data_IF_971429835983
#
_entry.id   IF_971429835983
#
_cell.length_a   1.000
_cell.length_b   1.000
_cell.length_c   1.000
_cell.angle_alpha   90.00
_cell.angle_beta   90.00
_cell.angle_gamma   90.00
#
_symmetry.space_group_name_H-M   'P 1'
#
loop_
_entity.id
_entity.type
_entity.pdbx_description
1 polymer ?
#
# COMPACT_ATOMS: atom_id res chain seq x y z
N UNK A 1 21.99 -32.10 26.47
CA UNK A 1 22.78 -31.04 26.13
C UNK A 1 21.84 -30.28 25.48
N UNK A 2 20.87 -29.33 26.40
CA UNK A 2 19.57 -28.71 25.95
C UNK A 2 19.25 -28.32 24.83
N UNK A 3 18.21 -28.01 24.20
CA UNK A 3 16.92 -28.08 23.14
C UNK A 3 17.53 -26.58 22.71
N UNK A 4 17.65 -26.70 21.04
CA UNK A 4 18.00 -25.54 20.43
C UNK A 4 16.80 -25.92 19.01
N UNK A 5 15.16 -26.20 19.65
CA UNK A 5 14.58 -26.26 18.18
C UNK A 5 14.65 -24.50 18.05
N UNK A 6 15.37 -24.33 17.16
CA UNK A 6 15.36 -22.82 16.04
C UNK A 6 13.77 -22.75 15.88
N UNK A 7 12.60 -22.39 16.46
CA UNK A 7 11.93 -21.60 16.37
C UNK A 7 11.37 -20.87 15.23
N UNK A 8 12.00 -20.23 14.52
CA UNK A 8 11.50 -19.92 13.29
C UNK A 8 10.71 -20.13 12.04
N UNK A 9 9.33 -20.83 12.82
CA UNK A 9 8.44 -21.07 12.04
C UNK A 9 7.91 -20.17 10.57
N UNK A 10 8.42 -20.96 9.79
CA UNK A 10 7.63 -20.82 8.22
C UNK A 10 8.20 -19.49 7.52
N UNK A 11 8.12 -19.20 6.22
CA UNK A 11 9.21 -18.63 5.30
C UNK A 11 7.68 -17.45 5.30
N UNK A 12 8.13 -16.09 5.46
CA UNK A 12 7.54 -15.23 4.90
C UNK A 12 7.84 -15.32 3.41
N UNK A 13 6.48 -15.92 2.90
CA UNK A 13 6.90 -15.53 1.72
C UNK A 13 7.22 -14.59 0.89
N UNK A 14 8.01 -14.28 0.05
CA UNK A 14 8.81 -12.91 -0.54
C UNK A 14 7.97 -12.11 -0.61
N UNK A 15 7.65 -10.51 -0.35
CA UNK A 15 7.04 -9.66 -0.31
C UNK A 15 7.14 -9.38 -2.02
N UNK A 16 6.31 -9.55 -3.03
CA UNK A 16 6.74 -9.18 -4.52
C UNK A 16 6.61 -8.04 -4.76
N UNK A 17 8.09 -7.62 -3.66
CA UNK A 17 8.01 -5.77 -4.35
C UNK A 17 9.68 -5.47 -5.42
N UNK A 18 9.43 -4.64 -6.28
CA UNK A 18 10.51 -4.28 -6.82
C UNK A 18 10.14 -3.24 -7.01
N UNK A 19 11.51 -2.03 -7.59
CA UNK A 19 11.51 -0.81 -7.53
C UNK A 19 12.80 -0.17 -8.48
N UNK A 20 12.78 0.72 -9.29
CA UNK A 20 13.81 1.38 -10.37
C UNK A 20 14.17 2.78 -9.75
N UNK A 21 15.41 3.52 -10.30
CA UNK A 21 15.51 4.32 -10.32
C UNK A 21 14.44 5.98 -10.52
N UNK A 22 13.46 5.24 -11.16
CA UNK A 22 12.40 6.33 -11.50
C UNK A 22 11.03 6.26 -10.33
N UNK A 23 11.48 5.40 -9.41
CA UNK A 23 10.96 5.03 -8.08
C UNK A 23 9.15 4.88 -8.87
N UNK A 24 9.43 3.60 -9.98
CA UNK A 24 8.23 2.53 -10.33
C UNK A 24 8.04 1.39 -9.20
N UNK A 25 7.10 1.14 -9.12
CA UNK A 25 7.21 0.01 -7.81
C UNK A 25 6.37 -0.91 -8.60
N UNK A 26 6.21 -2.23 -8.45
CA UNK A 26 5.73 -3.59 -8.21
C UNK A 26 5.66 -3.94 -7.13
N UNK A 27 4.30 -4.49 -6.49
CA UNK A 27 3.88 -4.62 -5.05
C UNK A 27 2.79 -6.07 -5.38
N UNK A 28 3.43 -6.58 -4.29
CA UNK A 28 2.44 -7.81 -3.74
C UNK A 28 1.35 -7.46 -2.92
N UNK A 29 0.46 -8.23 -3.25
CA UNK A 29 -1.15 -8.35 -1.90
C UNK A 29 -1.17 -6.69 -1.19
N UNK A 30 -1.66 -6.06 -2.23
CA UNK A 30 -2.10 -4.59 -1.90
C UNK A 30 -3.01 -4.26 -1.36
N UNK A 31 -3.19 -3.87 -0.48
CA UNK A 31 -4.42 -2.95 0.09
C UNK A 31 -4.36 -1.50 -0.53
N UNK A 32 -5.21 -0.72 -1.50
CA UNK A 32 -5.09 0.54 -2.00
C UNK A 32 -6.35 0.88 -1.18
N UNK A 33 -6.23 2.25 -0.30
CA UNK A 33 -7.32 3.41 0.05
C UNK A 33 -7.14 4.48 -0.59
N UNK A 34 -7.93 5.10 -1.10
CA UNK A 34 -8.45 6.05 -2.22
C UNK A 34 -9.48 6.82 -1.95
N UNK A 35 -8.95 8.44 -1.42
CA UNK A 35 -9.69 9.20 -0.62
C UNK A 35 -10.63 10.03 -2.03
N UNK A 36 -11.66 10.28 -2.10
CA UNK A 36 -12.01 10.80 -2.96
C UNK A 36 -13.06 12.16 -2.52
N UNK A 37 -13.00 13.37 -3.34
CA UNK A 37 -13.08 14.61 -2.27
C UNK A 37 -14.51 14.44 -3.49
N UNK A 38 -16.18 15.16 -3.29
CA UNK A 38 -16.96 14.86 -3.56
C UNK A 38 -17.31 16.89 -3.55
N UNK A 39 -17.82 17.70 -4.46
CA UNK A 39 -18.72 18.85 -4.18
C UNK A 39 -19.67 18.69 -4.01
N UNK A 40 -20.50 18.74 -3.13
CA UNK A 40 -22.14 19.02 -2.95
C UNK A 40 -22.89 19.51 -4.50
N UNK A 41 -24.08 19.22 -4.16
CA UNK A 41 -24.75 19.91 -5.44
C UNK A 41 -24.94 20.96 -5.39
N UNK A 42 -24.92 21.95 -4.40
CA UNK A 42 -25.33 23.01 -3.90
C UNK A 42 -24.21 23.59 -3.35
N UNK A 43 -23.64 24.97 -3.66
CA UNK A 43 -22.43 26.20 -3.28
C UNK A 43 -22.45 25.78 -1.80
N UNK A 44 -23.21 25.59 -1.10
CA UNK A 44 -23.47 25.69 0.58
C UNK A 44 -23.14 24.34 1.54
N UNK A 45 -22.98 23.68 0.05
CA UNK A 45 -23.04 21.83 1.28
C UNK A 45 -21.31 21.91 1.30
N UNK A 46 -21.33 21.24 2.83
CA UNK A 46 -19.25 20.80 3.08
C UNK A 46 -19.46 19.34 2.29
N UNK A 47 -17.82 19.81 1.21
CA UNK A 47 -17.28 18.72 1.25
C UNK A 47 -17.43 17.31 1.94
N UNK A 48 -17.78 16.51 0.84
CA UNK A 48 -17.64 14.95 1.21
C UNK A 48 -16.28 13.94 0.71
N UNK A 49 -15.58 13.61 1.60
CA UNK A 49 -14.90 12.76 1.53
C UNK A 49 -15.31 11.26 1.68
N UNK A 50 -15.46 10.53 0.77
CA UNK A 50 -15.60 9.34 0.18
C UNK A 50 -14.47 8.79 0.33
N UNK A 51 -14.07 7.20 1.48
CA UNK A 51 -13.03 6.38 1.20
C UNK A 51 -13.27 5.51 0.64
N UNK A 52 -12.31 4.93 -0.71
CA UNK A 52 -12.33 3.71 -1.54
C UNK A 52 -11.41 2.86 -0.85
N UNK A 53 -11.53 1.55 -0.55
CA UNK A 53 -10.77 0.38 -0.42
C UNK A 53 -10.71 0.03 -1.18
N UNK A 54 -9.42 -0.66 -2.34
CA UNK A 54 -9.49 -2.26 -2.91
C UNK A 54 -7.74 -2.93 -2.64
N UNK A 55 -8.43 -3.88 -3.37
CA UNK A 55 -7.27 -5.29 -2.98
C UNK A 55 -7.16 -5.82 -4.35
N UNK A 56 -5.30 -5.90 -4.10
CA UNK A 56 -5.01 -6.51 -5.69
C UNK A 56 -4.01 -7.47 -5.09
N UNK A 57 -4.06 -8.19 -5.87
CA UNK A 57 -2.79 -9.18 -5.58
C UNK A 57 -1.34 -8.70 -6.15
N UNK A 58 -1.65 -8.08 -7.23
CA UNK A 58 -0.33 -7.14 -8.03
C UNK A 58 -0.65 -5.87 -8.23
N UNK A 59 0.19 -5.18 -8.08
CA UNK A 59 -0.20 -3.47 -8.48
C UNK A 59 1.32 -2.79 -9.01
N UNK A 60 1.14 -1.92 -10.28
CA UNK A 60 2.38 -1.00 -10.51
C UNK A 60 1.74 0.00 -10.22
N UNK A 61 2.97 0.51 -9.87
CA UNK A 61 2.85 2.55 -9.87
C UNK A 61 3.73 2.88 -10.61
N UNK A 62 3.57 3.91 -10.92
CA UNK A 62 4.49 4.46 -12.05
C UNK A 62 5.60 5.65 -11.04
N UNK A 63 6.31 6.03 -11.36
CA UNK A 63 7.08 6.40 -10.35
C UNK A 63 6.66 8.62 -10.66
N UNK A 64 6.25 9.15 -11.70
CA UNK A 64 5.50 10.05 -12.15
C UNK A 64 5.19 10.57 -10.92
N UNK A 65 4.27 9.17 -10.47
CA UNK A 65 3.15 9.84 -9.19
C UNK A 65 3.51 9.85 -8.17
N UNK A 66 4.74 9.56 -7.56
CA UNK A 66 4.97 8.74 -5.98
C UNK A 66 5.39 10.33 -5.79
N UNK A 67 5.23 10.61 -4.49
CA UNK A 67 5.35 11.95 -3.74
C UNK A 67 6.29 11.50 -2.59
N UNK A 68 5.47 10.70 -1.53
CA UNK A 68 5.86 10.15 -0.42
C UNK A 68 5.92 8.93 -0.44
N UNK A 69 7.39 7.60 0.32
CA UNK A 69 6.96 6.48 0.90
C UNK A 69 7.41 6.66 2.38
N UNK A 70 6.89 5.70 3.10
CA UNK A 70 6.88 6.14 4.25
C UNK A 70 7.21 4.41 4.98
N UNK A 71 8.33 4.17 5.89
CA UNK A 71 8.44 2.99 6.44
C UNK A 71 6.81 2.32 7.14
N UNK A 72 6.69 1.22 6.62
CA UNK A 72 5.59 0.42 7.75
C UNK A 72 6.34 0.45 9.52
N UNK A 73 5.58 1.25 10.31
CA UNK A 73 5.72 1.47 11.52
C UNK A 73 5.51 0.20 12.47
N UNK A 74 6.37 -0.23 12.87
CA UNK A 74 6.72 -0.74 13.99
C UNK A 74 5.95 -1.90 14.86
#
# INVERSE_FOLDING_TARGET
MADIDDGTSAPAEPLDLAYDSHCNLVLGDVVETIYVVEEGEEDDEEEIIKTVVKKSEMLFVRGDSVILISPRSS
#
